data_IF_203416613863
#
_entry.id   IF_203416613863
#
_cell.length_a   1.000
_cell.length_b   1.000
_cell.length_c   1.000
_cell.angle_alpha   90.00
_cell.angle_beta   90.00
_cell.angle_gamma   90.00
#
_symmetry.space_group_name_H-M   'P 1'
#
loop_
_entity.id
_entity.type
_entity.pdbx_description
1 polymer ?
#
# COMPACT_ATOMS: atom_id res chain seq x y z
N UNK A 1 -4.94 -67.98 13.05
CA UNK A 1 -6.17 -66.84 12.82
C UNK A 1 -5.26 -65.88 12.26
N UNK A 2 -5.67 -64.81 11.02
CA UNK A 2 -5.00 -64.45 10.24
C UNK A 2 -4.81 -63.29 10.56
N UNK A 3 -3.64 -62.68 9.99
CA UNK A 3 -3.02 -61.34 10.01
C UNK A 3 -3.76 -60.44 9.60
N UNK A 4 -4.17 -58.94 9.22
CA UNK A 4 -4.63 -58.05 8.83
C UNK A 4 -3.62 -57.00 9.60
N UNK A 5 -2.93 -56.75 8.45
CA UNK A 5 -1.96 -55.51 8.32
C UNK A 5 -2.98 -54.63 7.38
N UNK A 6 -3.87 -53.68 7.96
CA UNK A 6 -3.82 -52.22 7.77
C UNK A 6 -3.19 -51.24 7.06
N UNK A 7 -3.06 -51.25 5.79
CA UNK A 7 -1.92 -50.27 5.72
C UNK A 7 -2.85 -48.93 5.32
N UNK A 8 -2.69 -48.04 5.92
CA UNK A 8 -3.26 -46.64 5.50
C UNK A 8 -2.00 -46.11 4.68
N UNK A 9 -2.61 -45.86 3.45
CA UNK A 9 -2.21 -45.33 1.99
C UNK A 9 -2.56 -43.88 2.38
N UNK A 10 -1.70 -42.51 2.60
CA UNK A 10 -1.95 -41.67 3.00
C UNK A 10 -1.81 -40.42 2.05
N UNK A 11 -2.75 -40.46 1.53
CA UNK A 11 -2.49 -39.94 -0.16
C UNK A 11 -2.19 -37.96 0.54
N UNK A 12 -1.04 -37.79 0.19
CA UNK A 12 -0.31 -36.53 0.74
C UNK A 12 -1.30 -35.55 -0.81
N UNK A 13 -2.25 -35.22 -0.36
CA UNK A 13 -2.50 -33.52 -1.20
C UNK A 13 -1.62 -32.59 -0.70
N UNK A 14 -0.69 -32.05 -1.79
CA UNK A 14 -0.12 -31.12 -1.20
C UNK A 14 -1.05 -29.83 -1.29
N UNK A 15 -1.32 -29.59 -0.02
CA UNK A 15 -2.51 -28.36 0.07
C UNK A 15 -1.64 -27.10 -0.46
N UNK A 16 -1.79 -26.61 -0.82
CA UNK A 16 -0.77 -25.23 -1.24
C UNK A 16 -1.40 -24.97 -0.13
N UNK A 17 -0.40 -24.34 0.85
CA UNK A 17 -0.36 -23.20 1.89
C UNK A 17 -0.70 -21.87 1.05
N UNK A 18 -2.22 -21.14 1.17
CA UNK A 18 -2.42 -19.83 0.57
C UNK A 18 -2.01 -18.93 1.44
N UNK A 19 -0.69 -18.54 2.10
CA UNK A 19 -0.08 -17.77 2.86
C UNK A 19 -0.53 -15.80 2.41
N UNK A 20 -0.58 -15.66 1.60
CA UNK A 20 -0.66 -14.37 0.82
C UNK A 20 -0.40 -14.16 -0.65
N UNK A 21 -0.80 -13.16 -0.82
CA UNK A 21 0.21 -12.92 -2.63
C UNK A 21 0.36 -11.37 -2.21
N UNK A 22 1.61 -11.21 -2.82
CA UNK A 22 1.92 -9.65 -2.83
C UNK A 22 2.32 -9.55 -4.18
N UNK A 23 1.74 -8.84 -4.77
CA UNK A 23 1.56 -8.00 -6.46
C UNK A 23 2.36 -7.38 -6.87
N UNK A 24 2.48 -6.30 -5.96
CA UNK A 24 3.92 -5.48 -6.23
C UNK A 24 4.11 -3.77 -5.28
N UNK A 25 5.01 -3.54 -5.28
CA UNK A 25 5.82 -2.10 -4.82
C UNK A 25 5.46 -1.00 -6.00
N UNK A 26 4.79 0.09 -5.59
CA UNK A 26 4.87 0.65 -6.51
C UNK A 26 6.30 1.75 -6.47
N UNK A 27 6.54 2.85 -7.22
CA UNK A 27 8.29 3.19 -7.71
C UNK A 27 8.05 4.82 -8.15
N UNK A 28 9.16 5.11 -7.86
CA UNK A 28 9.58 6.42 -8.48
C UNK A 28 10.36 6.11 -9.71
N UNK A 29 10.28 7.34 -10.88
CA UNK A 29 10.77 7.11 -11.71
C UNK A 29 12.55 7.40 -11.95
N UNK A 30 13.13 6.81 -12.18
CA UNK A 30 15.04 6.60 -12.18
C UNK A 30 15.59 7.16 -13.32
N UNK A 31 16.68 7.29 -13.32
CA UNK A 31 17.06 7.67 -15.03
C UNK A 31 18.17 6.35 -15.23
N UNK A 32 17.78 5.85 -16.02
CA UNK A 32 18.48 4.35 -16.91
C UNK A 32 20.45 4.63 -16.69
N UNK A 33 20.57 5.93 -16.99
CA UNK A 33 21.95 5.96 -16.86
C UNK A 33 22.23 7.54 -15.84
N UNK A 34 23.87 7.40 -15.20
CA UNK A 34 23.88 8.82 -14.61
C UNK A 34 23.91 9.90 -15.60
N UNK A 35 23.06 10.85 -14.10
CA UNK A 35 22.94 12.18 -15.15
C UNK A 35 22.60 13.14 -14.27
N UNK A 36 23.26 14.30 -14.22
CA UNK A 36 23.73 15.55 -13.52
C UNK A 36 22.54 16.27 -13.23
N UNK A 37 20.94 15.16 -13.72
CA UNK A 37 19.54 16.17 -13.70
C UNK A 37 19.29 15.38 -12.55
N UNK A 38 18.67 16.86 -11.71
CA UNK A 38 18.06 16.45 -10.29
C UNK A 38 16.90 16.51 -9.73
N UNK A 39 16.16 15.99 -8.98
CA UNK A 39 14.96 15.79 -8.45
C UNK A 39 14.70 16.96 -7.43
N UNK A 40 14.12 18.37 -7.99
CA UNK A 40 14.25 19.53 -6.83
C UNK A 40 12.59 19.30 -6.29
N UNK A 41 11.65 18.94 -6.89
CA UNK A 41 10.27 18.65 -5.85
C UNK A 41 9.94 17.20 -6.63
N UNK A 42 8.83 16.77 -5.19
CA UNK A 42 8.23 15.43 -5.99
C UNK A 42 6.74 15.53 -4.61
N UNK A 43 5.91 15.38 -5.33
CA UNK A 43 4.80 15.38 -4.68
C UNK A 43 3.62 13.70 -5.49
N UNK A 44 4.27 12.81 -4.51
CA UNK A 44 3.58 11.66 -4.59
C UNK A 44 2.27 11.73 -3.60
N UNK A 45 1.28 11.18 -4.64
CA UNK A 45 -0.22 10.96 -4.12
C UNK A 45 -0.75 9.58 -4.31
N UNK A 46 -1.10 9.00 -3.22
CA UNK A 46 -1.53 7.43 -3.06
C UNK A 46 -2.79 7.57 -2.80
N UNK A 47 -3.72 7.49 -3.24
CA UNK A 47 -5.25 6.66 -3.05
C UNK A 47 -5.16 5.36 -3.02
N UNK A 48 -5.78 4.47 -2.08
CA UNK A 48 -6.17 3.45 -1.81
C UNK A 48 -7.96 3.71 -2.29
N UNK A 49 -8.41 2.47 -3.00
CA UNK A 49 -9.86 1.89 -3.19
C UNK A 49 -9.77 0.50 -2.79
N UNK A 50 -10.85 0.22 -3.17
CA UNK A 50 -11.14 -1.52 -2.25
C UNK A 50 -9.92 -2.22 -2.75
N UNK A 51 -9.27 -2.53 -4.23
CA UNK A 51 -8.69 -3.19 -4.52
C UNK A 51 -7.39 -2.37 -5.35
N UNK A 52 -7.24 -1.07 -5.24
CA UNK A 52 -6.04 -0.88 -5.67
C UNK A 52 -5.20 0.15 -4.96
N UNK A 53 -4.18 0.62 -4.89
CA UNK A 53 -3.67 1.89 -4.63
C UNK A 53 -3.29 2.45 -5.85
N UNK A 54 -4.28 3.86 -5.83
CA UNK A 54 -3.75 5.21 -7.22
C UNK A 54 -2.79 6.23 -7.03
N UNK A 55 -2.17 5.44 -7.87
CA UNK A 55 -0.82 6.26 -7.41
C UNK A 55 -0.71 7.63 -8.97
N UNK A 56 -0.52 8.56 -7.99
CA UNK A 56 0.12 10.19 -9.47
C UNK A 56 1.13 10.52 -9.04
N UNK A 57 2.26 11.01 -9.96
CA UNK A 57 3.35 12.00 -8.90
C UNK A 57 3.79 13.03 -9.99
N UNK A 58 3.80 14.08 -9.21
CA UNK A 58 4.20 15.23 -9.78
C UNK A 58 5.88 15.44 -9.40
N UNK A 59 6.53 15.97 -10.72
CA UNK A 59 7.94 16.20 -10.13
C UNK A 59 8.46 17.77 -10.67
N UNK A 60 9.84 18.20 -10.56
CA UNK A 60 10.37 19.03 -10.46
C UNK A 60 11.55 18.74 -10.57
N UNK A 61 12.24 18.67 -12.07
CA UNK A 61 13.65 18.33 -11.98
C UNK A 61 13.96 19.36 -12.52
N UNK A 62 15.08 19.31 -12.30
CA UNK A 62 16.33 20.73 -13.01
C UNK A 62 17.67 19.47 -13.55
N UNK A 63 17.74 20.07 -15.09
CA UNK A 63 19.01 20.03 -15.58
C UNK A 63 20.08 21.27 -15.56
N UNK A 64 20.93 21.09 -14.87
CA UNK A 64 22.27 22.16 -15.19
C UNK A 64 22.70 22.64 -16.30
N UNK A 65 22.80 21.35 -17.45
CA UNK A 65 23.51 21.56 -18.42
C UNK A 65 22.39 21.92 -19.74
N UNK A 66 23.04 22.10 -20.98
CA UNK A 66 21.94 22.46 -22.08
C UNK A 66 21.42 21.20 -21.92
N UNK A 67 19.87 21.53 -23.06
CA UNK A 67 18.99 20.17 -23.59
C UNK A 67 19.91 18.92 -23.50
N UNK A 68 19.14 17.97 -23.19
CA UNK A 68 20.06 16.49 -23.48
C UNK A 68 18.65 15.15 -23.41
N UNK A 69 18.80 13.99 -24.33
CA UNK A 69 17.60 13.29 -24.09
C UNK A 69 18.02 12.08 -23.18
N UNK A 70 17.69 11.37 -22.28
CA UNK A 70 17.79 10.46 -21.42
C UNK A 70 16.94 9.59 -21.46
N UNK A 71 17.41 8.27 -21.23
CA UNK A 71 16.67 7.27 -21.08
C UNK A 71 16.42 7.12 -19.20
N UNK A 72 14.68 6.96 -19.43
CA UNK A 72 13.56 7.29 -18.40
C UNK A 72 13.05 5.66 -17.30
N UNK A 73 13.31 5.17 -16.48
CA UNK A 73 12.56 4.05 -16.16
C UNK A 73 11.91 4.03 -15.13
N UNK A 74 10.66 3.25 -15.16
CA UNK A 74 9.89 3.19 -13.99
C UNK A 74 10.19 1.96 -14.01
N UNK A 75 10.68 0.83 -12.52
CA UNK A 75 11.18 -0.49 -12.19
C UNK A 75 9.52 -1.32 -11.39
N UNK A 76 9.33 -2.04 -12.12
CA UNK A 76 8.03 -2.88 -11.01
C UNK A 76 8.82 -4.37 -11.16
N UNK A 77 9.04 -4.83 -9.56
CA UNK A 77 9.58 -6.05 -9.38
C UNK A 77 8.26 -7.29 -9.70
N UNK A 78 8.84 -8.53 -8.86
CA UNK A 78 7.95 -9.39 -9.68
C UNK A 78 6.84 -9.25 -8.04
N UNK A 79 5.86 -9.82 -8.71
CA UNK A 79 4.85 -10.70 -7.56
C UNK A 79 5.56 -11.95 -7.05
N UNK A 80 5.00 -12.14 -5.46
CA UNK A 80 5.26 -13.67 -5.14
C UNK A 80 4.12 -14.14 -4.11
N UNK A 81 4.42 -15.34 -4.17
CA UNK A 81 3.37 -16.34 -3.36
C UNK A 81 2.60 -16.69 -3.89
N UNK A 82 1.14 -16.18 -3.84
CA UNK A 82 -0.32 -16.48 -4.18
C UNK A 82 -0.57 -15.95 -5.41
N UNK A 83 0.82 -15.51 -5.98
CA UNK A 83 0.43 -13.92 -7.04
C UNK A 83 1.06 -14.98 -8.81
N UNK A 84 0.29 -14.74 -9.87
CA UNK A 84 0.84 -14.51 -10.83
C UNK A 84 1.88 -14.09 -11.49
N UNK A 85 2.66 -14.55 -11.66
CA UNK A 85 4.03 -13.67 -12.02
C UNK A 85 4.20 -13.62 -13.38
N UNK A 86 3.49 -13.76 -14.50
CA UNK A 86 3.59 -14.27 -16.02
C UNK A 86 2.99 -12.61 -16.50
N UNK A 87 3.50 -12.16 -17.43
CA UNK A 87 2.90 -10.43 -18.21
C UNK A 87 1.77 -11.24 -18.92
N UNK A 88 0.94 -10.08 -18.67
CA UNK A 88 -0.59 -9.80 -19.56
C UNK A 88 -0.19 -8.80 -20.58
N UNK A 89 -0.19 -9.13 -21.93
CA UNK A 89 -0.04 -8.74 -23.24
C UNK A 89 1.39 -7.68 -22.92
N UNK A 90 2.20 -8.23 -22.45
CA UNK A 90 3.74 -7.65 -21.95
C UNK A 90 3.69 -6.52 -20.71
N UNK A 91 2.92 -6.60 -20.34
CA UNK A 91 2.71 -5.37 -19.07
C UNK A 91 2.94 -6.55 -17.54
N UNK A 92 3.09 -5.84 -17.00
CA UNK A 92 3.27 -6.61 -15.44
C UNK A 92 1.85 -6.47 -14.70
N UNK A 93 1.97 -8.11 -14.40
CA UNK A 93 0.06 -8.43 -14.46
C UNK A 93 -0.28 -7.75 -13.41
N UNK A 94 0.04 -7.30 -12.27
CA UNK A 94 -1.33 -6.49 -11.53
C UNK A 94 -0.74 -4.70 -11.39
N UNK A 95 -0.11 -4.06 -12.64
CA UNK A 95 -0.24 -2.51 -12.56
C UNK A 95 -0.78 -2.55 -14.05
N UNK A 96 -1.68 -1.40 -14.09
CA UNK A 96 -3.03 -0.62 -14.94
C UNK A 96 -2.24 0.54 -15.08
N UNK A 97 -3.29 1.35 -16.20
CA UNK A 97 -3.10 2.71 -16.51
C UNK A 97 -1.64 3.70 -16.14
N UNK A 98 -0.54 2.83 -16.71
CA UNK A 98 0.81 3.91 -16.22
C UNK A 98 0.88 4.28 -17.59
N UNK A 99 0.98 6.13 -17.17
CA UNK A 99 0.96 7.75 -18.43
C UNK A 99 2.07 7.85 -17.71
N UNK A 100 2.71 9.02 -18.33
CA UNK A 100 3.98 9.59 -18.25
C UNK A 100 3.93 11.01 -19.02
N UNK A 101 4.35 12.39 -18.17
CA UNK A 101 3.92 13.42 -19.29
C UNK A 101 5.49 14.52 -18.61
N UNK A 102 6.21 14.78 -19.66
CA UNK A 102 7.19 15.89 -19.96
C UNK A 102 6.48 17.47 -20.26
N UNK A 103 6.65 18.04 -19.24
CA UNK A 103 6.11 19.67 -20.02
C UNK A 103 4.72 19.41 -20.69
N UNK A 104 4.08 18.87 -20.10
CA UNK A 104 2.31 18.28 -20.48
C UNK A 104 2.65 18.07 -21.51
N UNK A 105 3.22 17.33 -22.38
CA UNK A 105 3.30 16.36 -23.90
C UNK A 105 3.44 14.83 -23.29
N UNK A 106 2.12 14.14 -23.25
CA UNK A 106 2.20 12.58 -23.04
C UNK A 106 3.61 12.16 -24.34
N UNK A 107 4.21 10.99 -23.26
CA UNK A 107 5.54 10.24 -23.90
C UNK A 107 5.01 8.93 -23.86
N UNK A 108 5.63 8.19 -25.27
CA UNK A 108 5.12 6.60 -25.57
C UNK A 108 6.11 6.25 -24.77
N UNK A 109 6.21 5.15 -24.00
CA UNK A 109 7.22 4.31 -23.50
C UNK A 109 6.96 2.85 -23.77
N UNK A 110 7.88 2.02 -23.87
CA UNK A 110 8.40 0.68 -23.92
C UNK A 110 8.59 0.00 -23.01
N UNK A 111 8.62 -1.77 -22.74
CA UNK A 111 8.26 -2.38 -22.05
C UNK A 111 9.73 -3.36 -22.10
N UNK A 112 10.82 -3.49 -21.43
CA UNK A 112 11.80 -4.46 -21.08
C UNK A 112 11.59 -5.22 -19.96
N UNK A 113 12.14 -6.47 -20.03
CA UNK A 113 12.27 -7.46 -18.97
C UNK A 113 14.08 -7.63 -18.85
N UNK A 114 14.21 -6.97 -17.43
CA UNK A 114 15.84 -7.28 -17.25
C UNK A 114 15.78 -8.31 -15.84
N UNK A 115 17.24 -9.29 -16.10
CA UNK A 115 17.67 -9.55 -14.80
C UNK A 115 17.71 -8.90 -13.72
N UNK A 116 17.15 -8.93 -12.45
CA UNK A 116 17.40 -7.39 -11.55
C UNK A 116 18.49 -7.63 -11.02
N UNK A 117 19.32 -8.51 -10.51
CA UNK A 117 20.96 -7.98 -10.06
C UNK A 117 21.76 -7.68 -11.43
N UNK A 118 21.62 -7.88 -12.21
CA UNK A 118 22.25 -7.79 -13.56
C UNK A 118 21.88 -6.29 -13.79
N UNK A 119 20.91 -6.26 -14.10
CA UNK A 119 20.22 -4.44 -14.04
C UNK A 119 20.61 -3.31 -12.69
N UNK A 120 21.07 -3.65 -11.84
CA UNK A 120 20.70 -3.53 -10.29
C UNK A 120 22.37 -2.58 -10.46
N UNK A 121 23.65 -3.73 -11.17
CA UNK A 121 24.76 -3.61 -11.59
C UNK A 121 25.26 -2.80 -12.08
N UNK A 122 24.36 -2.77 -13.32
CA UNK A 122 25.09 -2.05 -14.95
C UNK A 122 24.13 -0.77 -15.11
N UNK A 123 22.74 -0.47 -14.81
CA UNK A 123 22.02 0.52 -15.31
C UNK A 123 21.81 -0.08 -16.46
N UNK A 124 21.83 -1.20 -17.52
CA UNK A 124 21.87 -0.56 -18.51
C UNK A 124 20.51 -1.86 -18.83
N UNK A 125 19.53 -1.01 -19.49
CA UNK A 125 18.52 -2.47 -19.96
C UNK A 125 19.00 -3.15 -21.34
N UNK A 126 19.00 -4.52 -21.13
CA UNK A 126 19.29 -5.36 -21.90
C UNK A 126 18.14 -6.15 -22.02
N UNK A 127 17.18 -5.93 -22.97
CA UNK A 127 15.77 -6.65 -23.02
C UNK A 127 16.35 -8.39 -23.26
N UNK A 128 15.68 -8.94 -21.66
CA UNK A 128 15.78 -10.35 -22.26
C UNK A 128 14.35 -10.62 -23.05
N UNK A 129 14.71 -11.58 -24.29
CA UNK A 129 13.40 -11.62 -25.26
C UNK A 129 12.66 -12.83 -24.67
N UNK A 130 11.24 -12.67 -23.93
CA UNK A 130 10.53 -13.53 -23.64
C UNK A 130 10.55 -14.86 -24.53
N UNK A 131 10.63 -14.67 -25.66
CA UNK A 131 10.42 -16.15 -26.71
C UNK A 131 11.71 -17.07 -26.54
N UNK A 132 12.78 -16.90 -26.60
CA UNK A 132 13.85 -17.61 -26.70
C UNK A 132 14.06 -17.82 -24.63
N UNK A 133 13.73 -17.00 -24.00
CA UNK A 133 13.63 -17.63 -22.73
C UNK A 133 12.41 -18.01 -21.72
N UNK A 134 11.66 -18.47 -22.27
CA UNK A 134 10.72 -19.32 -21.49
C UNK A 134 11.61 -20.39 -20.11
N UNK A 135 12.59 -20.37 -20.35
CA UNK A 135 13.12 -20.55 -19.28
C UNK A 135 13.78 -19.59 -18.00
N UNK A 136 13.57 -18.19 -18.76
CA UNK A 136 13.60 -17.46 -17.43
C UNK A 136 12.53 -17.12 -16.71
N UNK A 137 11.26 -17.32 -17.11
CA UNK A 137 9.67 -17.51 -16.46
C UNK A 137 9.51 -18.50 -15.91
N UNK A 138 10.63 -20.08 -15.73
CA UNK A 138 10.30 -21.30 -15.26
C UNK A 138 11.17 -21.09 -14.07
N UNK A 139 12.24 -20.31 -13.86
CA UNK A 139 13.07 -20.31 -12.85
C UNK A 139 12.41 -18.90 -12.16
N UNK A 140 12.74 -18.89 -10.39
CA UNK A 140 12.46 -17.84 -9.85
C UNK A 140 14.07 -16.93 -10.06
N UNK A 141 14.10 -16.97 -11.02
CA UNK A 141 15.33 -16.34 -11.53
C UNK A 141 15.12 -14.62 -11.99
N UNK A 142 15.18 -13.84 -10.46
CA UNK A 142 15.08 -12.71 -10.19
C UNK A 142 14.84 -11.69 -11.30
N UNK A 143 14.23 -10.84 -11.94
CA UNK A 143 13.35 -10.03 -13.54
C UNK A 143 13.06 -9.20 -12.81
N UNK A 144 12.79 -8.21 -13.32
CA UNK A 144 11.91 -6.95 -13.41
C UNK A 144 11.56 -6.23 -14.72
N UNK A 145 10.12 -5.51 -14.48
CA UNK A 145 9.67 -4.92 -15.31
C UNK A 145 10.38 -3.29 -15.18
N UNK A 146 11.03 -3.08 -17.05
CA UNK A 146 11.43 -2.13 -16.85
C UNK A 146 10.47 -0.81 -18.12
N UNK A 147 9.39 -0.29 -17.71
CA UNK A 147 9.24 0.39 -18.05
C UNK A 147 9.86 1.63 -18.71
N UNK A 148 10.14 2.28 -19.95
CA UNK A 148 11.26 2.90 -19.98
C UNK A 148 10.76 4.12 -21.49
N UNK A 149 11.30 5.01 -21.15
CA UNK A 149 11.13 6.16 -22.12
C UNK A 149 11.96 7.04 -22.35
N UNK A 150 11.96 7.84 -23.56
CA UNK A 150 12.90 9.18 -23.71
C UNK A 150 12.76 10.23 -23.58
N UNK A 151 13.35 11.10 -22.69
CA UNK A 151 12.88 12.46 -21.99
C UNK A 151 13.61 13.23 -22.65
N UNK A 152 13.46 14.53 -23.25
CA UNK A 152 14.42 15.36 -23.73
C UNK A 152 14.25 16.76 -22.69
N UNK A 153 14.79 16.90 -21.48
CA UNK A 153 15.36 17.32 -20.73
C UNK A 153 15.96 18.93 -21.31
N UNK A 154 14.95 19.80 -21.06
CA UNK A 154 15.44 21.58 -21.33
C UNK A 154 16.47 22.28 -20.31
N UNK A 155 17.41 22.71 -20.28
CA UNK A 155 17.96 23.63 -19.46
C UNK A 155 17.12 24.54 -18.66
N UNK A 156 17.60 24.24 -17.36
CA UNK A 156 16.89 24.28 -16.26
C UNK A 156 15.67 23.60 -15.61
N UNK A 157 14.42 24.16 -15.30
CA UNK A 157 13.50 23.10 -14.84
C UNK A 157 12.15 22.41 -15.85
N UNK A 158 12.29 21.09 -15.65
CA UNK A 158 11.28 20.23 -16.50
C UNK A 158 10.04 19.74 -15.29
N UNK A 159 8.92 19.50 -15.66
CA UNK A 159 7.62 19.12 -14.76
C UNK A 159 7.49 17.58 -15.46
N UNK A 160 7.43 16.60 -14.62
CA UNK A 160 6.93 15.13 -15.24
C UNK A 160 6.25 14.69 -14.26
N UNK A 161 4.94 14.34 -14.88
CA UNK A 161 4.21 14.04 -14.38
C UNK A 161 3.57 12.46 -14.52
N UNK A 162 3.07 11.58 -13.49
CA UNK A 162 3.33 9.95 -14.20
C UNK A 162 2.03 9.41 -13.40
N UNK A 163 0.95 8.48 -13.40
CA UNK A 163 -0.05 7.45 -12.85
C UNK A 163 0.01 6.65 -13.14
N UNK A 164 -0.36 5.71 -12.33
CA UNK A 164 -0.83 4.24 -12.63
C UNK A 164 -1.36 3.67 -11.25
N UNK A 165 -2.12 2.77 -11.59
CA UNK A 165 -2.14 1.83 -10.00
C UNK A 165 -1.91 0.17 -10.18
N UNK A 166 -2.17 0.08 -9.11
CA UNK A 166 -1.73 -1.46 -8.81
C UNK A 166 -2.78 -1.89 -7.69
N UNK A 167 -2.29 -3.21 -7.80
CA UNK A 167 -3.48 -4.08 -7.07
C UNK A 167 -2.63 -4.50 -5.57
N UNK A 168 -3.60 -4.32 -4.52
CA UNK A 168 -3.13 -4.07 -3.50
C UNK A 168 -3.02 -5.24 -2.74
N UNK A 169 -2.02 -5.95 -2.18
CA UNK A 169 -1.86 -6.99 -1.67
C UNK A 169 -2.39 -7.39 -0.23
N UNK A 170 -2.01 -8.53 -0.16
CA UNK A 170 -3.41 -9.06 0.88
C UNK A 170 -2.25 -11.12 1.53
N UNK A 171 -3.45 -11.25 2.26
CA UNK A 171 -3.36 -12.64 2.57
C UNK A 171 -3.42 -13.08 4.27
N UNK A 172 -2.89 -13.91 4.90
CA UNK A 172 -3.67 -14.30 6.25
C UNK A 172 -3.28 -13.61 7.02
N UNK A 173 -1.99 -12.62 7.11
CA UNK A 173 -1.69 -11.65 8.29
C UNK A 173 -2.60 -10.48 8.12
N UNK A 174 -2.75 -10.37 6.87
CA UNK A 174 -3.28 -8.70 6.39
C UNK A 174 -4.73 -8.73 5.46
N UNK A 175 -5.34 -7.41 6.18
CA UNK A 175 -6.51 -6.91 5.42
C UNK A 175 -6.17 -6.70 3.58
N UNK A 176 -5.02 -5.75 3.61
CA UNK A 176 -4.29 -5.23 2.71
C UNK A 176 -2.81 -4.80 3.06
N UNK A 177 -2.12 -4.75 2.05
CA UNK A 177 -0.83 -4.12 2.31
C UNK A 177 -0.15 -3.66 1.09
N UNK A 178 0.33 -2.18 0.71
CA UNK A 178 0.85 -1.87 -0.17
C UNK A 178 2.51 -1.07 -0.02
N UNK A 179 3.54 -1.12 -0.68
CA UNK A 179 4.71 -0.82 -0.64
C UNK A 179 4.99 0.42 -1.97
N UNK A 180 6.00 1.34 -1.51
CA UNK A 180 6.60 2.28 -2.73
C UNK A 180 8.17 2.77 -2.27
N UNK A 181 8.68 2.46 -3.23
CA UNK A 181 10.07 2.20 -2.83
C UNK A 181 10.74 3.86 -3.14
N UNK A 182 10.70 4.93 -1.87
CA UNK A 182 11.04 5.75 -1.90
C UNK A 182 12.72 6.15 -2.31
N UNK A 183 13.52 5.06 -1.65
CA UNK A 183 15.70 4.78 -2.03
C UNK A 183 15.67 5.25 -3.23
N UNK A 184 14.81 4.67 -4.54
CA UNK A 184 14.85 4.86 -5.90
C UNK A 184 15.47 6.40 -6.08
N UNK A 185 14.52 7.25 -5.48
CA UNK A 185 15.40 9.06 -6.12
C UNK A 185 16.71 9.15 -5.87
N UNK A 186 17.35 8.32 -4.82
CA UNK A 186 18.88 8.86 -4.93
C UNK A 186 19.74 8.31 -5.83
N UNK A 187 19.19 7.24 -6.60
CA UNK A 187 19.75 7.84 -8.31
C UNK A 187 19.41 9.17 -9.34
N UNK A 188 18.83 9.56 -8.66
CA UNK A 188 19.16 11.10 -9.45
C UNK A 188 19.98 11.69 -8.43
N UNK A 189 20.91 12.92 -9.46
CA UNK A 189 22.26 14.15 -9.19
C UNK A 189 22.51 13.84 -7.76
N UNK A 190 21.14 14.44 -7.27
CA UNK A 190 21.42 15.05 -6.36
C UNK A 190 21.47 13.81 -4.74
N UNK A 191 20.71 12.56 -5.09
CA UNK A 191 20.90 11.42 -4.83
C UNK A 191 19.62 11.81 -3.20
N UNK A 192 18.76 12.68 -3.39
CA UNK A 192 18.09 13.03 -2.66
C UNK A 192 16.52 13.57 -3.39
N UNK A 193 15.39 14.49 -2.65
CA UNK A 193 14.58 15.20 -3.13
C UNK A 193 14.86 16.44 -2.70
N UNK A 194 14.23 17.89 -2.60
CA UNK A 194 15.09 18.87 -2.31
C UNK A 194 13.45 19.16 -1.66
N UNK A 195 12.18 19.16 -2.16
CA UNK A 195 11.27 18.80 -1.52
C UNK A 195 10.28 17.98 -1.86
N UNK A 196 9.58 17.35 -0.39
CA UNK A 196 9.44 15.91 -0.64
C UNK A 196 7.67 16.36 -0.05
N UNK A 197 6.76 16.24 -0.90
CA UNK A 197 5.39 15.34 -0.22
C UNK A 197 4.73 14.11 -0.70
N UNK A 198 4.57 13.62 0.39
CA UNK A 198 3.70 12.13 0.10
C UNK A 198 2.36 12.70 0.89
N UNK A 199 1.34 11.99 -0.13
CA UNK A 199 -0.03 12.70 0.49
C UNK A 199 -0.70 10.75 0.43
N UNK A 200 -1.08 10.63 1.49
CA UNK A 200 -2.34 9.61 1.61
C UNK A 200 -3.67 9.48 1.59
N UNK A 201 -4.38 9.13 0.84
CA UNK A 201 -5.54 9.00 1.13
C UNK A 201 -6.27 8.00 0.90
N UNK A 202 -6.59 7.05 2.48
CA UNK A 202 -7.30 5.94 2.69
C UNK A 202 -8.67 5.46 2.39
N UNK A 203 -9.25 6.80 2.24
CA UNK A 203 -10.47 6.67 2.36
C UNK A 203 -11.21 7.06 3.89
N UNK A 204 -12.56 7.29 4.29
CA UNK A 204 -13.12 7.44 5.58
C UNK A 204 -13.41 6.02 6.24
N UNK A 205 -12.99 5.88 7.32
CA UNK A 205 -12.86 4.83 8.68
C UNK A 205 -12.05 3.91 7.87
N UNK A 206 -10.89 4.19 7.85
CA UNK A 206 -10.35 3.33 7.83
C UNK A 206 -8.67 3.38 8.79
N UNK A 207 -7.87 1.90 8.72
CA UNK A 207 -6.88 1.78 9.37
C UNK A 207 -5.59 2.08 8.42
N UNK A 208 -4.45 2.74 8.91
CA UNK A 208 -3.14 2.65 7.91
C UNK A 208 -2.40 2.43 9.26
N UNK A 209 -1.86 1.46 9.14
CA UNK A 209 -0.15 1.05 9.79
C UNK A 209 0.60 1.42 8.82
N UNK A 210 1.73 2.45 9.53
CA UNK A 210 2.66 2.68 8.62
C UNK A 210 3.83 2.29 9.31
N UNK A 211 4.76 1.64 8.62
CA UNK A 211 6.11 1.16 9.10
C UNK A 211 7.45 2.51 9.77
N UNK A 212 7.90 2.61 10.25
CA UNK A 212 8.80 3.67 10.53
C UNK A 212 10.54 3.65 10.45
N UNK A 213 10.18 3.72 8.42
CA UNK A 213 11.61 3.45 7.92
C UNK A 213 11.98 4.51 7.99
N UNK A 214 11.30 5.65 7.25
CA UNK A 214 11.65 7.08 6.78
C UNK A 214 11.23 8.45 7.49
N UNK A 215 10.39 7.70 8.57
CA UNK A 215 9.77 8.39 9.70
C UNK A 215 10.07 8.48 11.00
N UNK A 216 9.95 9.15 11.81
CA UNK A 216 10.44 8.60 13.60
C UNK A 216 9.02 8.34 14.33
N UNK A 217 7.75 9.22 13.82
CA UNK A 217 6.56 9.19 14.27
C UNK A 217 5.55 9.83 14.17
N UNK A 218 4.51 9.48 14.57
CA UNK A 218 2.89 10.27 13.99
C UNK A 218 3.08 11.48 14.08
N UNK A 219 3.66 12.41 14.70
CA UNK A 219 3.90 13.84 14.63
C UNK A 219 4.53 14.39 13.75
N UNK A 220 5.22 13.48 12.28
CA UNK A 220 5.96 14.14 11.54
C UNK A 220 5.25 13.75 10.33
N UNK A 221 3.98 13.75 10.72
CA UNK A 221 3.08 13.82 9.79
C UNK A 221 1.73 14.32 10.09
N UNK A 222 1.45 14.94 9.15
CA UNK A 222 0.00 16.20 9.49
C UNK A 222 -1.55 15.52 9.03
N UNK A 223 -1.70 15.39 9.91
CA UNK A 223 -3.40 14.69 9.52
C UNK A 223 -4.57 15.82 9.24
N UNK A 224 -4.93 15.91 8.03
CA UNK A 224 -6.06 16.65 7.68
C UNK A 224 -7.77 16.20 7.55
N UNK A 225 -7.38 16.14 8.98
CA UNK A 225 -9.07 15.83 9.47
C UNK A 225 -9.14 15.16 10.43
N UNK A 226 -10.42 14.34 10.72
CA UNK A 226 -10.21 13.72 11.85
C UNK A 226 -9.97 12.50 11.62
N UNK A 227 -9.18 11.80 12.91
CA UNK A 227 -8.81 10.44 13.20
C UNK A 227 -7.93 10.68 14.58
N UNK A 228 -7.34 9.51 14.92
CA UNK A 228 -6.55 8.49 15.84
C UNK A 228 -5.24 8.78 15.34
N UNK A 229 -4.01 8.84 16.24
CA UNK A 229 -2.75 8.51 15.93
C UNK A 229 -2.35 7.78 17.50
N UNK A 230 -2.09 6.39 16.91
CA UNK A 230 -1.53 5.07 17.88
C UNK A 230 0.02 5.11 17.64
N UNK A 231 1.34 4.88 18.58
CA UNK A 231 2.41 4.52 18.62
C UNK A 231 2.76 3.66 18.44
N UNK A 232 3.90 2.27 18.01
CA UNK A 232 3.97 1.25 18.64
C UNK A 232 5.81 1.02 17.89
N UNK A 233 6.44 0.36 18.43
CA UNK A 233 7.58 0.08 18.29
C UNK A 233 8.47 0.66 16.96
N UNK A 234 7.82 -0.59 16.18
CA UNK A 234 8.21 -0.67 14.48
C UNK A 234 7.12 -0.01 13.23
N UNK A 235 5.86 0.85 14.02
CA UNK A 235 4.92 1.19 12.76
C UNK A 235 4.16 2.66 13.85
N UNK A 236 3.44 3.44 13.14
CA UNK A 236 2.60 3.94 14.11
C UNK A 236 1.26 3.90 12.95
N UNK A 237 0.06 3.31 13.63
CA UNK A 237 -1.43 3.06 13.50
C UNK A 237 -1.62 4.60 13.35
N UNK A 238 -2.23 4.79 12.21
CA UNK A 238 -3.60 6.02 11.70
C UNK A 238 -5.12 5.40 11.71
N UNK A 239 -5.91 6.02 12.80
CA UNK A 239 -7.37 5.78 12.55
C UNK A 239 -7.79 6.94 11.72
N UNK A 240 -8.18 6.64 10.34
CA UNK A 240 -8.58 7.64 9.69
C UNK A 240 -10.58 7.72 9.68
N UNK A 241 -10.72 8.47 10.37
CA UNK A 241 -12.67 8.76 10.39
C UNK A 241 -12.32 9.65 9.27
N UNK A 242 -12.01 10.68 9.24
CA UNK A 242 -12.49 11.52 8.03
C UNK A 242 -11.33 11.89 7.25
N UNK A 243 -10.67 12.46 6.13
CA UNK A 243 -9.47 13.11 6.08
C UNK A 243 -7.92 12.51 5.30
N UNK A 244 -6.85 13.23 5.28
CA UNK A 244 -5.88 12.70 4.94
C UNK A 244 -4.94 12.82 5.52
N UNK A 245 -3.84 12.08 5.27
CA UNK A 245 -2.26 11.68 5.39
C UNK A 245 -1.04 12.59 4.96
N UNK A 246 -0.54 13.82 5.47
CA UNK A 246 0.94 14.86 4.68
C UNK A 246 1.49 14.37 5.62
N UNK A 247 2.71 14.15 4.89
CA UNK A 247 4.31 13.85 5.26
C UNK A 247 4.86 14.98 4.63
N UNK A 248 5.55 15.84 5.10
CA UNK A 248 6.03 17.09 4.03
C UNK A 248 8.19 16.83 4.60
N UNK A 249 8.79 17.03 4.29
CA UNK A 249 10.43 16.92 4.41
C UNK A 249 11.19 17.87 3.39
N UNK A 250 12.31 18.45 3.62
CA UNK A 250 12.92 19.20 2.67
C UNK A 250 14.35 18.69 3.42
N UNK A 251 14.69 18.45 1.98
CA UNK A 251 16.17 17.64 1.60
C UNK A 251 15.91 16.34 1.97
N UNK A 252 14.83 15.48 1.58
CA UNK A 252 14.93 14.56 1.98
C UNK A 252 15.52 13.08 1.42
N UNK A 253 16.53 12.66 2.28
CA UNK A 253 17.18 11.89 1.97
C UNK A 253 16.57 10.52 2.00
N UNK A 254 15.64 9.74 1.28
CA UNK A 254 15.33 8.72 1.70
C UNK A 254 15.89 7.04 2.65
N UNK A 255 15.46 6.41 3.87
CA UNK A 255 16.62 5.62 4.13
C UNK A 255 15.76 4.22 4.41
N UNK A 256 14.61 4.31 3.50
CA UNK A 256 13.75 3.28 4.20
C UNK A 256 12.52 3.09 2.80
N UNK A 257 11.83 2.27 2.50
CA UNK A 257 10.36 2.51 1.72
C UNK A 257 9.37 2.93 2.75
N UNK A 258 8.15 3.36 1.58
CA UNK A 258 6.89 2.98 2.47
C UNK A 258 6.34 2.07 2.37
N UNK A 259 5.74 1.55 3.56
CA UNK A 259 4.92 0.52 3.47
C UNK A 259 3.89 0.64 4.91
N UNK A 260 2.70 0.11 4.26
CA UNK A 260 1.42 0.86 4.63
C UNK A 260 0.58 -0.85 4.90
N UNK A 261 -0.09 -1.08 5.52
CA UNK A 261 -0.62 -2.45 6.02
C UNK A 261 -2.01 -2.06 6.77
N UNK A 262 -2.91 -2.99 6.93
CA UNK A 262 -3.82 -3.18 7.72
C UNK A 262 -3.67 -4.17 7.92
N UNK A 263 -3.26 -4.69 9.53
CA UNK A 263 -3.17 -6.41 10.32
C UNK A 263 -4.43 -6.81 10.27
N UNK A 264 -4.64 -8.00 10.19
CA UNK A 264 -5.63 -8.61 10.78
C UNK A 264 -5.86 -9.12 12.39
N UNK A 265 -6.69 -8.97 13.27
CA UNK A 265 -6.67 -9.48 15.18
C UNK A 265 -6.05 -10.06 15.03
N UNK A 266 -6.32 -11.89 14.23
CA UNK A 266 -5.76 -12.94 14.69
C UNK A 266 -4.33 -12.79 13.63
N UNK A 267 -3.61 -11.64 12.97
CA UNK A 267 -2.49 -11.83 11.94
C UNK A 267 -1.75 -12.87 12.53
N UNK A 268 -0.43 -12.22 11.96
CA UNK A 268 0.95 -13.41 12.24
C UNK A 268 1.50 -12.65 13.42
N UNK A 269 1.17 -11.55 14.35
CA UNK A 269 2.00 -11.16 15.56
C UNK A 269 1.20 -11.12 16.25
N UNK A 270 1.73 -11.75 17.77
CA UNK A 270 1.28 -12.30 18.43
C UNK A 270 0.39 -11.50 19.59
N UNK A 271 0.35 -10.51 19.27
CA UNK A 271 -0.72 -9.28 20.27
C UNK A 271 -1.27 -7.99 20.19
N UNK A 272 -2.72 -8.43 18.98
CA UNK A 272 -3.23 -7.42 19.08
C UNK A 272 -4.65 -7.64 20.09
N UNK A 273 -4.56 -6.98 21.14
CA UNK A 273 -5.31 -6.68 21.76
C UNK A 273 -6.88 -6.12 21.18
N UNK A 274 -6.65 -5.58 20.10
CA UNK A 274 -8.14 -5.31 19.47
C UNK A 274 -9.13 -6.08 19.18
N UNK A 275 -10.27 -5.78 19.87
CA UNK A 275 -11.68 -7.08 19.50
C UNK A 275 -12.01 -6.23 18.72
N UNK A 276 -12.49 -5.06 17.92
CA UNK A 276 -13.28 -4.63 17.08
C UNK A 276 -12.29 -3.72 15.56
N UNK A 277 -12.40 -4.32 14.80
CA UNK A 277 -12.16 -3.46 13.66
C UNK A 277 -12.54 -2.18 13.87
N UNK A 278 -11.52 -0.73 13.47
CA UNK A 278 -12.01 0.54 13.13
C UNK A 278 -12.72 0.68 11.94
N UNK A 279 -12.09 0.04 10.80
CA UNK A 279 -12.23 -0.21 9.28
C UNK A 279 -13.94 -0.62 9.14
N UNK A 280 -14.23 0.32 8.15
CA UNK A 280 -15.45 -0.06 7.32
C UNK A 280 -14.69 -1.15 6.22
N UNK A 281 -15.88 -2.02 5.61
CA UNK A 281 -15.77 -2.67 4.13
C UNK A 281 -15.41 -4.01 5.06
N UNK A 282 -15.44 -4.77 6.50
CA UNK A 282 -15.19 -5.80 7.06
C UNK A 282 -15.50 -6.37 7.75
N UNK A 283 -17.33 -5.76 7.83
CA UNK A 283 -18.27 -6.53 8.80
C UNK A 283 -18.60 -8.04 9.06
N UNK A 284 -18.14 -8.63 7.12
CA UNK A 284 -17.69 -10.28 7.59
C UNK A 284 -16.91 -10.75 8.55
N UNK A 285 -16.17 -9.92 8.79
CA UNK A 285 -15.15 -10.83 10.30
C UNK A 285 -16.05 -11.06 11.76
N UNK A 286 -17.02 -10.26 11.56
CA UNK A 286 -17.76 -10.26 12.99
C UNK A 286 -18.33 -11.31 12.76
N UNK A 287 -18.92 -12.12 12.07
CA UNK A 287 -19.78 -13.43 12.07
C UNK A 287 -20.83 -13.57 12.13
N UNK A 288 -21.62 -14.72 12.22
CA UNK A 288 -23.75 -14.77 12.11
C UNK A 288 -23.94 -13.98 13.74
N UNK A 289 -25.20 -13.30 13.50
CA UNK A 289 -25.53 -13.08 14.84
C UNK A 289 -26.27 -14.05 15.87
N UNK A 290 -26.48 -14.98 15.18
CA UNK A 290 -27.09 -16.45 15.95
C UNK A 290 -25.69 -16.77 17.00
N UNK A 291 -24.45 -16.42 16.84
CA UNK A 291 -23.06 -17.47 17.02
C UNK A 291 -23.43 -16.48 18.43
N UNK A 292 -23.64 -15.22 18.62
CA UNK A 292 -23.53 -14.03 19.40
C UNK A 292 -24.80 -14.10 20.73
N UNK A 293 -24.08 -14.05 21.72
CA UNK A 293 -24.46 -13.16 22.75
C UNK A 293 -25.60 -12.03 22.85
N UNK A 294 -26.76 -11.79 23.45
CA UNK A 294 -27.21 -10.59 23.24
C UNK A 294 -26.72 -9.33 23.91
N UNK A 295 -25.73 -9.67 25.05
CA UNK A 295 -23.95 -8.45 24.75
C UNK A 295 -23.60 -8.32 23.85
N UNK A 296 -22.92 -9.23 23.24
CA UNK A 296 -22.09 -9.06 21.79
C UNK A 296 -22.95 -8.35 20.69
N UNK A 297 -24.14 -8.59 20.82
CA UNK A 297 -24.84 -8.01 19.28
C UNK A 297 -25.24 -6.65 19.92
N UNK A 298 -25.24 -6.31 21.65
CA UNK A 298 -25.34 -5.33 21.90
C UNK A 298 -24.36 -4.18 21.69
N UNK A 299 -23.04 -5.32 21.58
CA UNK A 299 -21.70 -4.21 21.55
C UNK A 299 -21.79 -3.76 19.92
N UNK A 300 -21.72 -4.62 19.07
CA UNK A 300 -21.56 -4.53 17.81
C UNK A 300 -22.56 -3.70 17.31
N UNK A 301 -24.04 -3.71 17.60
CA UNK A 301 -24.98 -2.28 17.12
C UNK A 301 -24.36 -0.70 17.18
N UNK A 302 -23.61 -1.00 18.40
CA UNK A 302 -22.90 0.25 18.91
C UNK A 302 -22.02 0.51 18.27
N UNK A 303 -20.97 0.30 17.59
CA UNK A 303 -19.62 0.04 17.18
C UNK A 303 -19.88 1.09 15.93
N UNK A 304 -20.77 1.34 15.18
CA UNK A 304 -20.63 2.90 14.33
C UNK A 304 -20.84 4.16 15.11
N UNK A 305 -21.43 4.33 16.18
CA UNK A 305 -21.57 5.23 17.35
C UNK A 305 -19.57 5.59 18.17
N UNK A 306 -19.40 4.04 18.53
CA UNK A 306 -18.00 4.67 19.14
C UNK A 306 -16.79 5.25 18.13
N UNK A 307 -16.86 4.48 17.01
CA UNK A 307 -16.11 5.10 15.51
C UNK A 307 -16.03 6.26 15.55
N UNK A 308 -16.90 7.14 15.98
CA UNK A 308 -17.40 8.39 15.72
C UNK A 308 -17.06 8.93 17.39
N UNK A 309 -16.60 8.57 18.00
CA UNK A 309 -16.38 8.76 20.23
C UNK A 309 -17.55 8.98 20.90
N UNK A 310 -18.64 8.31 20.67
CA UNK A 310 -19.52 8.20 21.16
C UNK A 310 -19.23 7.84 22.56
N UNK A 311 -20.02 9.14 23.83
CA UNK A 311 -19.51 8.55 24.78
C UNK A 311 -20.57 7.83 25.67
N UNK A 312 -20.67 6.55 26.14
CA UNK A 312 -21.44 5.69 26.40
C UNK A 312 -21.85 6.66 27.74
N UNK A 313 -23.35 6.09 28.45
CA UNK A 313 -23.44 6.77 30.05
C UNK A 313 -23.75 5.22 30.40
N UNK A 314 -24.13 4.00 29.83
CA UNK A 314 -23.66 2.52 30.13
C UNK A 314 -22.14 2.41 30.61
N UNK A 315 -21.93 1.90 31.95
CA UNK A 315 -20.27 0.95 32.04
C UNK A 315 -20.08 0.23 30.93
N UNK A 316 -20.75 -0.46 30.59
CA UNK A 316 -20.24 -2.10 30.20
C UNK A 316 -20.02 -1.37 28.65
N UNK A 317 -20.68 -0.67 27.96
CA UNK A 317 -20.20 -0.34 26.94
C UNK A 317 -19.19 0.66 26.69
N UNK A 318 -19.07 1.55 27.27
CA UNK A 318 -17.92 2.65 27.65
C UNK A 318 -16.94 2.04 28.12
N UNK A 319 -16.70 0.76 28.75
CA UNK A 319 -15.48 0.30 29.45
C UNK A 319 -15.14 -0.73 28.27
N UNK A 320 -15.88 -1.52 27.57
CA UNK A 320 -15.33 -2.08 26.25
C UNK A 320 -14.67 -1.00 25.15
N UNK A 321 -15.09 -0.31 24.62
CA UNK A 321 -14.58 0.80 23.98
C UNK A 321 -13.43 1.40 24.20
N UNK A 322 -13.58 1.68 25.39
CA UNK A 322 -12.22 2.30 25.90
C UNK A 322 -11.07 1.83 25.78
N UNK A 323 -11.04 0.49 25.75
CA UNK A 323 -10.22 -0.48 25.79
C UNK A 323 -9.55 -0.98 24.31
N UNK A 324 -10.24 -0.19 23.31
CA UNK A 324 -9.89 0.14 22.05
C UNK A 324 -8.73 0.74 21.47
N UNK A 325 -7.42 0.58 20.82
CA UNK A 325 -6.70 1.52 20.89
C UNK A 325 -7.07 2.90 19.60
N UNK A 326 -8.08 2.39 18.49
CA UNK A 326 -8.47 3.53 18.23
C UNK A 326 -9.62 4.56 18.20
N UNK A 327 -10.65 4.17 19.69
CA UNK A 327 -11.58 4.81 20.35
C UNK A 327 -10.96 5.99 20.62
N UNK A 328 -11.93 7.14 20.53
CA UNK A 328 -11.51 8.50 20.50
C UNK A 328 -12.36 9.30 20.97
N UNK A 329 -12.81 9.25 22.62
CA UNK A 329 -14.09 10.33 22.88
C UNK A 329 -14.19 12.01 21.97
N UNK A 330 -15.23 12.02 21.81
CA UNK A 330 -15.93 13.06 21.15
C UNK A 330 -17.45 13.28 22.27
N UNK A 331 -16.95 14.84 22.45
CA UNK A 331 -17.65 15.29 23.67
C UNK A 331 -18.92 15.66 22.76
N UNK A 332 -18.68 15.99 21.49
CA UNK A 332 -19.79 17.53 20.50
C UNK A 332 -20.19 16.11 19.84
N UNK A 333 -20.01 14.77 19.63
CA UNK A 333 -20.51 14.07 18.33
C UNK A 333 -22.06 13.42 19.50
N UNK A 334 -22.79 14.26 18.61
CA UNK A 334 -24.25 13.56 18.47
C UNK A 334 -24.78 12.28 18.18
N UNK A 335 -25.33 11.34 18.21
CA UNK A 335 -25.50 10.06 17.39
C UNK A 335 -26.09 10.09 16.80
N UNK A 336 -26.66 9.76 15.26
CA UNK A 336 -28.15 9.91 14.49
C UNK A 336 -27.20 8.54 13.28
N UNK A 337 -28.74 7.93 13.15
CA UNK A 337 -28.78 6.88 12.89
C UNK A 337 -28.97 7.28 11.08
N UNK A 338 -29.07 7.87 10.86
CA UNK A 338 -29.25 8.40 9.25
C UNK A 338 -28.16 9.37 8.58
N UNK A 339 -27.04 9.62 9.57
CA UNK A 339 -25.67 9.61 9.25
C UNK A 339 -24.89 8.80 8.69
N UNK A 340 -25.30 7.60 9.04
CA UNK A 340 -24.49 6.19 9.05
C UNK A 340 -24.59 5.71 7.77
N UNK A 341 -23.25 5.08 7.51
CA UNK A 341 -23.28 4.87 6.28
C UNK A 341 -24.37 3.43 5.98
N UNK A 342 -24.16 3.04 5.01
CA UNK A 342 -25.77 1.82 4.54
C UNK A 342 -25.34 0.96 5.01
N UNK A 343 -24.07 0.30 4.87
CA UNK A 343 -22.89 -0.75 5.85
C UNK A 343 -23.13 -0.57 6.89
N UNK A 344 -23.25 0.39 7.64
CA UNK A 344 -23.10 0.55 9.49
C UNK A 344 -24.65 0.12 9.33
N UNK A 345 -25.75 0.84 8.69
CA UNK A 345 -27.25 0.80 9.50
C UNK A 345 -27.28 -0.80 9.21
N UNK A 346 -26.89 -1.71 7.95
CA UNK A 346 -27.30 -3.23 8.04
C UNK A 346 -26.40 -3.81 8.79
N UNK A 347 -25.42 -3.79 9.28
CA UNK A 347 -24.97 -3.91 10.76
C UNK A 347 -25.57 -3.58 11.68
N UNK A 348 -26.32 -2.79 12.25
CA UNK A 348 -27.00 -2.45 13.50
C UNK A 348 -28.48 -3.22 13.10
N UNK A 349 -28.97 -3.28 11.88
CA UNK A 349 -30.06 -3.72 11.71
C UNK A 349 -30.04 -5.62 11.63
N UNK A 350 -28.63 -6.47 11.60
CA UNK A 350 -28.62 -7.39 11.66
C UNK A 350 -28.23 -8.13 12.59
N UNK A 351 -27.75 -7.35 13.86
CA UNK A 351 -27.37 -7.44 15.13
C UNK A 351 -28.61 -7.20 16.09
N UNK A 352 -29.90 -6.73 15.41
CA UNK A 352 -30.72 -6.22 16.29
C UNK A 352 -31.15 -7.33 17.12
#
# INVERSE_FOLDING_TARGET
MKKFLLILWLWCTCLYANDGAFYMAGNQLVPINETDIAVRKEILYIKKTKDFAEVSVYYEFFNPKEEKEIIVGFEAGLPSGDATFEPVNGHHPYMYDFTVSLNNVFLPFEIAYVKTKAYEKTGKIKPSDLNSDKKIIQSEDDFMYVYHFKATFKKGKNIIKHTYRYKLSGGVCYYYNFDYVLTAATRWANKQIDDFTLILDMGNFQTASISKTFFKNGNDWTFNGLGKVTEKPEYTNFYIQQGILVYEMKNFVPKGELSVEEMRPWGCKEDSDQKFLFSLGKNWVIGSPEEKTPEERRIIRNLPFARRGYIFKDKTLQDVFKNEDWYLPNPSYVPEVEALTEEEKQLIKTFK
#
